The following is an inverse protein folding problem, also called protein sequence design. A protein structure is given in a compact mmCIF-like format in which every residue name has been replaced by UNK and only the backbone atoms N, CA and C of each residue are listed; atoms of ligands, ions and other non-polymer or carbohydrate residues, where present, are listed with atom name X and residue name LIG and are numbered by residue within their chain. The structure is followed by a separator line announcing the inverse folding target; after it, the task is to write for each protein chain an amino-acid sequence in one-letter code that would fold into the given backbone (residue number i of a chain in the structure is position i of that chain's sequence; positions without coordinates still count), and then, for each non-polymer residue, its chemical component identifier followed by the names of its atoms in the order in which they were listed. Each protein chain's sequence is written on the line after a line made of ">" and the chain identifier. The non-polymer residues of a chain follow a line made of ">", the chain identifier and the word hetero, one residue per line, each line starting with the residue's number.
data_IF_726298593727
#
_entry.id   IF_726298593727
#
_cell.length_a   1.000
_cell.length_b   1.000
_cell.length_c   1.000
_cell.angle_alpha   90.00
_cell.angle_beta   90.00
_cell.angle_gamma   90.00
#
_symmetry.space_group_name_H-M   'P 1'
#
loop_
_entity.id
_entity.type
_entity.pdbx_description
1 polymer ?
#
# COMPACT_ATOMS: atom_id res chain seq x y z
N UNK A 1 -12.82 -0.66 5.90
CA UNK A 1 -13.72 -0.82 5.04
C UNK A 1 -13.68 0.46 4.02
N UNK A 2 -13.98 -0.20 2.69
CA UNK A 2 -14.48 0.73 2.24
C UNK A 2 -16.13 1.46 1.72
N UNK A 3 -16.05 2.55 1.87
CA UNK A 3 -17.54 3.40 2.55
C UNK A 3 -17.48 4.34 1.12
N UNK A 4 -19.11 4.24 0.67
CA UNK A 4 -19.50 5.10 0.07
C UNK A 4 -20.04 6.69 0.55
N UNK A 5 -19.64 7.71 -0.93
CA UNK A 5 -19.82 9.18 -0.73
C UNK A 5 -21.39 9.34 -0.99
N UNK A 6 -22.40 9.62 -0.07
CA UNK A 6 -23.59 9.96 -0.94
C UNK A 6 -23.87 10.99 -1.32
N UNK A 7 -24.69 11.29 -2.31
CA UNK A 7 -25.39 11.81 -3.25
C UNK A 7 -23.65 12.84 -4.26
N UNK A 8 -23.20 11.48 -4.57
CA UNK A 8 -22.46 11.71 -5.68
C UNK A 8 -23.16 11.07 -7.02
N UNK A 9 -22.78 11.64 -8.00
CA UNK A 9 -23.42 11.66 -9.42
C UNK A 9 -22.75 9.80 -10.24
N UNK A 10 -21.38 9.65 -10.01
CA UNK A 10 -20.51 8.51 -9.98
C UNK A 10 -20.52 7.96 -8.80
N UNK A 11 -20.10 6.37 -9.09
CA UNK A 11 -19.38 5.68 -7.98
C UNK A 11 -18.16 6.41 -7.23
N UNK A 12 -18.33 6.55 -5.93
CA UNK A 12 -17.09 7.12 -5.31
C UNK A 12 -17.00 6.86 -3.77
N UNK A 13 -16.15 6.34 -3.75
CA UNK A 13 -15.53 4.97 -2.39
C UNK A 13 -14.10 6.32 -1.68
N UNK A 14 -14.47 6.11 -0.42
CA UNK A 14 -13.44 6.09 0.70
C UNK A 14 -12.79 5.02 1.75
N UNK A 15 -12.00 4.88 1.90
CA UNK A 15 -10.86 4.05 2.52
C UNK A 15 -10.32 4.26 3.93
N UNK A 16 -9.37 5.15 4.01
CA UNK A 16 -9.17 5.88 4.95
C UNK A 16 -8.56 6.92 5.19
N UNK A 17 -8.04 7.11 6.02
CA UNK A 17 -7.89 9.17 6.35
C UNK A 17 -6.76 9.14 7.56
N UNK A 18 -5.98 10.12 6.85
CA UNK A 18 -4.15 10.51 7.84
C UNK A 18 -3.95 11.86 7.51
N UNK A 19 -4.14 12.26 8.71
CA UNK A 19 -3.05 13.30 8.73
C UNK A 19 -2.03 13.80 8.18
N UNK A 20 -1.54 14.55 7.66
CA UNK A 20 -0.49 15.10 6.78
C UNK A 20 0.13 16.31 7.42
N UNK A 21 1.24 16.62 7.90
CA UNK A 21 1.91 18.04 8.59
C UNK A 21 3.38 17.94 7.84
N UNK A 22 3.57 16.96 6.87
CA UNK A 22 4.71 17.28 6.27
C UNK A 22 4.51 18.61 5.38
N UNK A 23 3.72 19.64 5.28
CA UNK A 23 3.95 20.79 4.38
C UNK A 23 2.43 21.32 4.91
N UNK A 24 1.60 21.82 4.09
CA UNK A 24 0.22 22.37 4.26
C UNK A 24 -0.53 21.11 5.31
N UNK A 25 -0.89 21.55 6.53
CA UNK A 25 -1.73 20.85 7.16
C UNK A 25 -2.90 20.72 6.80
N UNK A 26 -3.03 19.07 6.82
CA UNK A 26 -4.60 18.59 5.98
C UNK A 26 -4.79 16.93 6.27
N UNK A 27 -5.98 16.76 6.45
CA UNK A 27 -6.18 15.37 5.87
C UNK A 27 -6.31 14.85 4.65
N UNK A 28 -5.85 13.79 4.97
CA UNK A 28 -5.83 13.10 3.37
C UNK A 28 -6.31 11.70 3.26
N UNK A 29 -7.46 12.17 3.06
CA UNK A 29 -8.13 10.74 2.80
C UNK A 29 -8.12 10.07 1.31
N UNK A 30 -8.07 8.63 1.78
CA UNK A 30 -7.95 8.00 0.70
C UNK A 30 -9.12 6.91 -0.19
N UNK A 31 -9.30 7.08 -1.52
CA UNK A 31 -10.90 7.31 -2.32
C UNK A 31 -10.46 6.44 -3.53
N UNK A 32 -11.60 6.12 -3.91
CA UNK A 32 -11.72 6.16 -5.58
C UNK A 32 -13.02 6.84 -6.18
N UNK A 33 -12.72 7.33 -7.48
CA UNK A 33 -13.44 7.91 -7.93
C UNK A 33 -13.75 8.35 -9.85
N UNK A 34 -14.82 8.85 -10.16
CA UNK A 34 -14.44 9.17 -11.34
C UNK A 34 -13.58 9.42 -11.75
N UNK A 35 -12.33 9.17 -12.94
CA UNK A 35 -11.44 9.73 -13.33
C UNK A 35 -11.36 11.17 -14.11
N UNK A 36 -12.77 11.47 -14.53
CA UNK A 36 -12.45 12.53 -15.59
C UNK A 36 -13.99 13.59 -15.17
N UNK A 37 -13.61 14.51 -14.34
CA UNK A 37 -14.75 15.57 -13.75
C UNK A 37 -15.36 14.86 -12.54
N UNK A 38 -14.36 14.23 -11.52
CA UNK A 38 -14.97 13.59 -10.37
C UNK A 38 -15.80 14.64 -9.77
N UNK A 39 -16.67 14.02 -8.94
CA UNK A 39 -17.67 14.74 -8.37
C UNK A 39 -17.16 15.82 -6.93
N UNK A 40 -17.63 17.22 -6.78
CA UNK A 40 -16.95 18.36 -5.83
C UNK A 40 -17.71 17.77 -4.60
N UNK A 41 -17.00 17.94 -3.36
CA UNK A 41 -16.75 17.37 -1.96
C UNK A 41 -16.52 18.06 -1.10
N UNK A 42 -17.26 18.12 0.29
CA UNK A 42 -16.83 18.46 1.23
C UNK A 42 -16.10 17.73 2.39
N UNK A 43 -15.30 17.96 3.29
CA UNK A 43 -15.27 17.05 4.33
C UNK A 43 -15.41 17.98 5.22
N UNK A 44 -16.36 16.82 6.52
CA UNK A 44 -16.84 17.28 7.43
C UNK A 44 -15.95 16.46 8.68
N UNK A 45 -15.10 17.38 9.35
CA UNK A 45 -14.16 17.21 10.07
C UNK A 45 -15.01 17.01 11.38
N UNK A 46 -14.55 16.06 12.32
CA UNK A 46 -15.21 15.90 13.74
C UNK A 46 -14.70 15.61 14.72
N UNK A 47 -14.63 16.86 15.55
CA UNK A 47 -13.47 17.21 16.86
C UNK A 47 -14.49 16.38 17.62
N UNK A 48 -13.85 15.59 18.96
CA UNK A 48 -14.07 15.02 19.92
C UNK A 48 -13.76 15.67 21.55
N UNK A 49 -14.12 16.93 22.24
CA UNK A 49 -14.42 17.15 23.41
C UNK A 49 -15.09 16.34 24.32
N UNK A 50 -14.37 16.35 25.74
CA UNK A 50 -14.59 15.36 26.95
C UNK A 50 -16.26 15.14 27.02
N UNK A 51 -17.31 16.64 26.61
CA UNK A 51 -18.64 16.25 26.65
C UNK A 51 -19.36 16.97 25.26
N UNK A 52 -18.82 17.36 24.56
CA UNK A 52 -19.35 17.35 23.06
C UNK A 52 -18.62 17.14 21.82
N UNK A 53 -19.45 16.92 20.79
CA UNK A 53 -18.72 16.73 19.29
C UNK A 53 -19.43 17.95 18.68
N UNK A 54 -18.42 18.50 18.01
CA UNK A 54 -18.54 19.70 17.29
C UNK A 54 -17.57 19.62 15.55
N UNK A 55 -18.33 20.02 14.92
CA UNK A 55 -18.37 19.60 13.62
C UNK A 55 -17.81 20.50 12.48
N UNK A 56 -16.63 20.57 11.54
CA UNK A 56 -16.37 21.73 10.62
C UNK A 56 -16.44 21.31 9.79
N UNK A 57 -17.00 21.98 8.78
CA UNK A 57 -17.05 21.37 7.34
C UNK A 57 -16.34 22.27 6.60
N UNK A 58 -15.83 21.86 5.33
CA UNK A 58 -14.17 22.71 4.22
C UNK A 58 -14.74 21.74 2.98
N UNK A 59 -14.23 22.83 1.96
CA UNK A 59 -14.56 21.82 0.85
C UNK A 59 -12.88 21.42 0.67
N UNK A 60 -13.66 20.31 -0.26
CA UNK A 60 -12.54 19.53 -0.45
C UNK A 60 -11.21 19.24 -1.80
N UNK A 61 -10.09 19.12 -1.71
CA UNK A 61 -9.66 18.89 -2.87
C UNK A 61 -9.21 17.52 -3.71
N UNK A 62 -10.71 17.28 -4.60
CA UNK A 62 -9.95 15.95 -5.29
C UNK A 62 -8.98 15.89 -5.86
N UNK A 63 -8.04 15.01 -5.66
CA UNK A 63 -6.69 15.13 -6.60
C UNK A 63 -6.73 13.22 -6.95
N UNK A 64 -7.31 13.03 -8.70
CA UNK A 64 -6.75 11.76 -9.10
C UNK A 64 -5.58 11.47 -9.40
N UNK A 65 -5.55 10.41 -9.30
CA UNK A 65 -4.08 9.71 -9.80
C UNK A 65 -3.83 9.66 -10.78
N UNK A 66 -2.76 9.81 -11.50
CA UNK A 66 -2.38 10.47 -13.00
C UNK A 66 -2.30 8.94 -13.66
N UNK A 67 -1.61 7.87 -13.00
CA UNK A 67 -1.56 6.30 -13.52
C UNK A 67 -3.28 5.69 -13.41
N UNK A 68 -3.80 6.01 -13.87
CA UNK A 68 -5.20 5.31 -14.92
C UNK A 68 -5.77 5.09 -15.84
N UNK A 69 -5.01 4.67 -16.20
CA UNK A 69 -5.05 4.16 -17.80
C UNK A 69 -6.38 4.21 -18.99
N UNK A 70 -6.48 5.76 -18.65
CA UNK A 70 -7.88 6.02 -18.90
C UNK A 70 -9.00 5.42 -18.61
N UNK A 71 -8.97 4.48 -17.72
CA UNK A 71 -10.59 4.05 -17.43
C UNK A 71 -11.36 5.07 -16.59
N UNK A 72 -12.25 4.41 -16.21
CA UNK A 72 -13.53 5.41 -16.09
C UNK A 72 -13.54 5.80 -14.38
N UNK A 73 -13.00 5.02 -14.13
CA UNK A 73 -12.98 5.29 -12.12
C UNK A 73 -11.11 5.43 -12.27
N UNK A 74 -10.52 5.73 -11.14
CA UNK A 74 -9.21 5.82 -10.85
C UNK A 74 -9.21 5.82 -8.90
N UNK A 75 -7.87 5.59 -8.54
CA UNK A 75 -7.75 5.75 -7.44
C UNK A 75 -7.50 7.57 -6.89
N UNK A 76 -7.83 8.20 -5.78
CA UNK A 76 -7.34 9.57 -5.79
C UNK A 76 -7.62 10.13 -4.10
N UNK A 77 -6.30 11.18 -4.03
CA UNK A 77 -6.76 11.70 -2.45
C UNK A 77 -8.11 12.66 -2.32
N UNK A 78 -8.62 13.05 -1.17
CA UNK A 78 -9.61 14.07 -0.88
C UNK A 78 -8.66 14.84 -0.03
N UNK A 79 -8.56 16.05 0.18
CA UNK A 79 -7.95 16.62 0.68
C UNK A 79 -8.58 18.03 1.61
N UNK A 80 -8.57 17.48 2.42
CA UNK A 80 -9.20 18.43 3.71
C UNK A 80 -8.09 19.24 4.25
N UNK A 81 -7.54 20.23 4.16
CA UNK A 81 -7.67 20.96 4.22
C UNK A 81 -7.86 21.90 5.96
N UNK A 82 -6.91 21.76 6.95
CA UNK A 82 -6.79 22.41 7.91
C UNK A 82 -5.89 23.70 8.08
N UNK A 83 -7.21 24.69 8.89
CA UNK A 83 -6.58 25.89 9.64
C UNK A 83 -5.15 25.34 10.38
N UNK A 84 -4.68 26.73 10.40
CA UNK A 84 -2.78 26.38 11.74
C UNK A 84 -3.55 26.41 12.75
N UNK A 85 -4.51 26.89 13.42
CA UNK A 85 -4.82 27.30 14.68
C UNK A 85 -5.61 25.95 15.14
N UNK A 86 -6.35 24.96 14.24
CA UNK A 86 -7.49 24.18 14.98
C UNK A 86 -6.10 22.85 14.95
N UNK A 87 -6.86 21.90 15.83
CA UNK A 87 -6.47 20.74 16.16
C UNK A 87 -6.75 19.31 15.24
N UNK A 88 -5.80 18.59 15.23
CA UNK A 88 -6.29 17.51 14.44
C UNK A 88 -7.96 16.94 14.04
N UNK A 89 -8.74 16.55 13.51
CA UNK A 89 -9.68 16.16 13.91
C UNK A 89 -9.56 14.84 13.99
N UNK A 90 -10.86 14.17 15.14
CA UNK A 90 -10.55 12.63 15.54
C UNK A 90 -11.17 11.79 14.30
N UNK A 91 -12.29 12.34 13.81
CA UNK A 91 -12.71 11.55 12.35
C UNK A 91 -12.99 12.42 11.60
N UNK A 92 -13.15 12.39 9.96
CA UNK A 92 -13.41 12.85 8.80
C UNK A 92 -14.64 12.33 7.82
N UNK A 93 -15.30 12.64 7.79
CA UNK A 93 -16.54 12.18 6.74
C UNK A 93 -16.39 13.41 5.31
N UNK A 94 -16.60 12.26 3.98
CA UNK A 94 -16.78 13.13 2.66
C UNK A 94 -18.36 12.79 2.40
N UNK A 95 -19.27 14.01 2.31
CA UNK A 95 -20.21 13.92 1.94
C UNK A 95 -19.97 15.66 0.34
N UNK A 96 -21.17 14.98 -0.55
CA UNK A 96 -21.53 16.03 -1.43
C UNK A 96 -22.58 16.48 -0.92
N UNK A 97 -23.02 17.91 -1.35
CA UNK A 97 -23.68 18.95 -0.96
C UNK A 97 -25.15 18.67 -1.00
N UNK A 98 -25.39 17.70 -2.36
CA UNK A 98 -26.71 17.04 -2.37
C UNK A 98 -27.27 16.49 -0.71
N UNK A 99 -26.86 15.97 -0.27
CA UNK A 99 -27.15 15.47 0.96
C UNK A 99 -26.69 16.31 2.68
N UNK A 100 -27.68 16.14 3.24
CA UNK A 100 -27.33 17.11 5.11
C UNK A 100 -26.76 16.53 5.36
N UNK A 101 -26.78 14.63 5.59
CA UNK A 101 -25.89 13.46 6.87
C UNK A 101 -24.96 13.06 5.47
N UNK A 102 -23.39 13.37 5.94
CA UNK A 102 -22.73 12.05 5.51
C UNK A 102 -23.39 10.52 5.77
N UNK A 103 -22.45 9.54 5.09
CA UNK A 103 -22.75 7.99 4.62
C UNK A 103 -21.65 7.73 5.03
N UNK A 104 -20.34 8.19 5.60
CA UNK A 104 -19.13 7.75 5.46
C UNK A 104 -18.80 8.25 6.60
N UNK A 105 -17.63 7.35 7.72
CA UNK A 105 -16.90 8.09 8.80
C UNK A 105 -15.58 7.09 9.19
N UNK A 106 -14.20 8.23 8.88
CA UNK A 106 -13.20 7.28 8.87
C UNK A 106 -12.24 8.52 9.77
N UNK A 107 -11.84 7.24 10.91
CA UNK A 107 -11.07 7.88 11.89
C UNK A 107 -9.57 8.53 11.11
N UNK A 108 -9.15 9.38 11.80
CA UNK A 108 -7.84 9.95 11.08
C UNK A 108 -6.69 9.76 12.04
N UNK A 109 -5.72 8.80 11.17
CA UNK A 109 -4.88 7.88 12.24
C UNK A 109 -3.81 9.32 11.63
N UNK A 110 -2.42 8.49 12.28
CA UNK A 110 -1.33 9.74 12.79
C UNK A 110 -1.57 11.05 13.11
N UNK A 111 -1.98 11.32 14.03
CA UNK A 111 -2.36 12.80 14.78
C UNK A 111 -1.25 12.91 15.54
N UNK A 112 -1.12 12.18 16.60
CA UNK A 112 -0.24 11.57 17.51
C UNK A 112 1.21 11.73 17.33
N UNK A 113 1.47 11.00 15.98
CA UNK A 113 2.75 10.84 15.92
C UNK A 113 3.28 11.90 14.78
N UNK A 114 2.27 12.30 14.28
CA UNK A 114 2.71 13.81 13.32
C UNK A 114 3.11 15.01 14.61
N UNK A 115 2.53 14.71 15.88
CA UNK A 115 2.93 16.18 16.83
C UNK A 115 3.71 16.00 17.61
N UNK A 116 4.36 14.78 17.14
CA UNK A 116 6.36 14.82 18.06
C UNK A 116 6.81 15.40 16.74
N UNK A 117 7.80 16.89 18.13
CA UNK A 117 8.75 17.46 17.12
C UNK A 117 10.05 16.73 16.55
N UNK A 118 10.08 15.49 17.36
CA UNK A 118 11.56 14.80 16.77
C UNK A 118 10.54 13.11 16.18
N UNK A 119 10.92 12.39 15.31
CA UNK A 119 10.20 11.25 15.05
C UNK A 119 11.52 10.94 15.40
N UNK A 120 10.95 9.65 16.66
CA UNK A 120 12.40 8.75 16.62
C UNK A 120 12.99 7.86 15.74
N UNK A 121 14.11 8.19 14.76
CA UNK A 121 15.01 7.97 14.34
C UNK A 121 14.03 6.56 13.36
N UNK A 122 13.81 6.94 12.27
CA UNK A 122 13.16 5.61 12.03
C UNK A 122 14.05 4.14 11.76
N UNK A 123 13.40 3.38 12.47
CA UNK A 123 14.03 2.31 12.16
C UNK A 123 14.17 1.89 11.21
N UNK A 124 15.85 1.03 10.92
CA UNK A 124 15.85 0.72 9.81
C UNK A 124 15.14 -0.52 9.13
N UNK A 125 13.99 -0.61 9.98
CA UNK A 125 12.73 -1.36 9.60
C UNK A 125 12.49 -1.29 8.08
N UNK A 126 11.67 -2.10 7.38
CA UNK A 126 11.35 -1.94 6.24
C UNK A 126 10.01 -2.60 6.43
N UNK A 127 9.44 -2.01 5.31
CA UNK A 127 7.46 -2.23 5.63
C UNK A 127 7.23 -2.86 3.86
N UNK A 128 6.25 -3.73 3.57
CA UNK A 128 6.05 -3.81 2.47
C UNK A 128 4.67 -4.07 1.87
N UNK A 129 4.43 -3.22 0.82
CA UNK A 129 2.98 -3.26 0.69
C UNK A 129 3.17 -3.58 -0.85
N UNK A 130 2.00 -4.80 -0.99
CA UNK A 130 1.81 -5.64 -2.42
C UNK A 130 0.40 -5.67 -3.05
N UNK A 131 0.14 -5.24 -4.25
CA UNK A 131 -0.98 -5.27 -4.75
C UNK A 131 -1.86 -6.17 -4.60
N UNK A 132 -3.22 -5.58 -4.58
CA UNK A 132 -4.13 -6.58 -3.82
C UNK A 132 -4.51 -7.86 -4.01
N UNK A 133 -4.88 -8.71 -3.55
CA UNK A 133 -5.22 -10.37 -3.77
C UNK A 133 -6.38 -10.61 -4.14
N UNK A 134 -6.50 -10.90 -5.39
CA UNK A 134 -7.52 -10.94 -6.17
C UNK A 134 -7.72 -12.17 -7.12
N UNK A 135 -8.88 -12.43 -7.65
CA UNK A 135 -9.04 -13.75 -8.52
C UNK A 135 -9.23 -15.11 -8.15
N UNK A 136 -9.65 -14.80 -7.10
CA UNK A 136 -9.32 -15.76 -5.83
C UNK A 136 -8.15 -16.57 -5.78
N UNK A 137 -6.79 -16.09 -4.90
CA UNK A 137 -5.76 -16.65 -5.57
C UNK A 137 -5.80 -17.72 -4.32
N UNK A 138 -4.68 -18.59 -5.10
CA UNK A 138 -4.70 -20.08 -4.33
C UNK A 138 -2.89 -20.35 -4.28
N UNK A 139 -2.26 -19.30 -4.94
CA UNK A 139 -0.84 -19.83 -5.22
C UNK A 139 -0.57 -19.69 -3.62
N UNK A 140 -0.73 -20.66 -2.59
CA UNK A 140 -0.10 -20.47 -0.91
C UNK A 140 0.84 -20.50 -1.00
N UNK A 141 1.82 -21.45 -1.56
CA UNK A 141 3.23 -21.97 -1.63
C UNK A 141 3.91 -20.59 -1.79
N UNK A 142 3.59 -20.44 -2.96
CA UNK A 142 4.18 -18.87 -3.42
C UNK A 142 4.20 -17.82 -2.78
N UNK A 143 2.83 -17.80 -2.03
CA UNK A 143 2.89 -16.31 -0.50
C UNK A 143 3.75 -16.88 0.34
N UNK A 144 4.02 -18.30 0.96
CA UNK A 144 5.01 -18.76 2.17
C UNK A 144 6.06 -18.15 1.48
N UNK A 145 6.58 -18.19 0.39
CA UNK A 145 8.03 -18.53 0.30
C UNK A 145 8.36 -16.91 -0.01
N UNK A 146 7.66 -15.96 -0.54
CA UNK A 146 7.23 -14.39 -0.53
C UNK A 146 7.50 -13.91 0.76
N UNK A 147 6.61 -14.07 2.03
CA UNK A 147 7.08 -13.59 3.27
C UNK A 147 8.17 -14.17 3.55
N UNK A 148 8.79 -15.57 3.79
CA UNK A 148 9.79 -16.09 4.08
C UNK A 148 10.93 -15.62 3.77
N UNK A 149 10.96 -15.42 2.46
CA UNK A 149 12.38 -15.07 1.70
C UNK A 149 12.69 -12.91 1.87
N UNK A 150 11.28 -12.73 1.55
CA UNK A 150 11.56 -11.10 1.93
C UNK A 150 11.57 -10.58 3.81
N UNK A 151 10.98 -11.83 4.70
CA UNK A 151 11.57 -12.17 5.92
C UNK A 151 13.17 -12.05 6.39
N UNK A 152 13.89 -13.32 5.11
CA UNK A 152 15.25 -13.61 5.48
C UNK A 152 16.13 -12.08 4.90
N UNK A 153 15.47 -12.12 3.42
CA UNK A 153 16.02 -10.06 3.11
C UNK A 153 16.07 -9.11 4.13
N UNK A 154 15.19 -8.68 4.98
CA UNK A 154 15.50 -8.21 6.43
C UNK A 154 14.07 -7.35 6.32
N UNK A 155 13.43 -7.55 5.56
CA UNK A 155 11.84 -6.82 5.63
C UNK A 155 10.57 -6.71 6.59
N UNK A 156 10.70 -6.60 7.61
CA UNK A 156 9.92 -6.65 8.88
C UNK A 156 8.57 -7.32 9.09
N UNK A 157 8.15 -6.23 7.79
CA UNK A 157 6.13 -6.13 8.20
C UNK A 157 5.94 -6.34 6.86
N UNK A 158 4.82 -6.97 5.96
CA UNK A 158 4.10 -7.24 4.97
C UNK A 158 2.85 -6.39 5.59
N UNK A 159 2.43 -5.16 4.16
CA UNK A 159 0.70 -5.30 4.27
C UNK A 159 -0.37 -6.11 2.87
N UNK A 160 -1.05 -6.74 3.18
CA UNK A 160 -1.80 -7.42 1.73
C UNK A 160 -3.19 -6.98 1.83
N UNK A 161 -3.48 -7.04 1.15
CA UNK A 161 -5.40 -6.20 0.88
C UNK A 161 -5.76 -6.96 0.31
N UNK A 162 -7.13 -7.82 1.09
CA UNK A 162 -7.37 -9.23 0.69
C UNK A 162 -9.06 -8.43 -0.40
N UNK A 163 -8.72 -8.73 -1.73
CA UNK A 163 -10.13 -8.73 -2.39
C UNK A 163 -10.62 -10.34 -2.32
N UNK A 164 -10.24 -11.02 -3.15
CA UNK A 164 -10.40 -12.71 -3.21
C UNK A 164 -9.58 -14.03 -3.49
N UNK A 165 -9.18 -14.25 -2.30
CA UNK A 165 -8.41 -15.45 -1.90
C UNK A 165 -9.45 -16.53 -1.51
N UNK A 166 -7.95 -17.72 -1.91
CA UNK A 166 -8.39 -19.37 -1.35
C UNK A 166 -8.82 -19.21 0.22
N UNK A 167 -9.20 -20.50 0.20
CA UNK A 167 -9.24 -20.22 2.46
C UNK A 167 -8.15 -20.85 2.79
N UNK A 168 -7.61 -21.58 2.15
CA UNK A 168 -6.14 -21.81 2.07
C UNK A 168 -4.72 -20.94 2.64
N UNK A 169 -5.39 -19.94 1.23
CA UNK A 169 -4.01 -18.61 1.47
C UNK A 169 -4.70 -17.79 3.23
N UNK A 170 -6.26 -17.74 3.22
CA UNK A 170 -6.41 -16.86 4.64
C UNK A 170 -6.23 -17.64 5.74
N UNK A 171 -6.00 -18.94 5.81
CA UNK A 171 -5.17 -19.40 6.74
C UNK A 171 -3.68 -19.21 7.20
N UNK A 172 -3.39 -19.38 6.51
CA UNK A 172 -1.71 -19.46 6.34
C UNK A 172 -1.67 -17.64 6.46
N UNK A 173 -2.31 -16.70 5.83
CA UNK A 173 -2.04 -15.07 6.33
C UNK A 173 -2.53 -15.03 8.04
N UNK A 174 -3.57 -15.72 8.32
CA UNK A 174 -4.15 -15.22 9.52
C UNK A 174 -3.14 -16.08 10.42
N UNK A 175 -2.07 -17.32 10.22
CA UNK A 175 -0.59 -17.29 10.80
C UNK A 175 0.13 -16.53 11.26
N UNK A 176 0.58 -15.47 10.00
CA UNK A 176 1.33 -15.31 10.05
C UNK A 176 0.85 -13.61 10.69
N UNK A 177 -0.35 -13.49 10.79
CA UNK A 177 -1.12 -11.88 11.51
C UNK A 177 -0.59 -12.25 12.99
N UNK A 178 -0.83 -13.62 13.46
CA UNK A 178 -0.75 -14.10 14.94
C UNK A 178 0.42 -13.59 15.11
N UNK A 179 1.46 -13.99 14.36
CA UNK A 179 2.93 -13.91 14.80
C UNK A 179 3.54 -11.99 14.52
N UNK A 180 2.44 -11.10 14.25
CA UNK A 180 2.21 -9.68 13.78
C UNK A 180 3.80 -9.29 12.29
N UNK A 181 3.98 -10.43 11.88
CA UNK A 181 4.71 -10.15 10.55
C UNK A 181 3.84 -9.47 9.24
N UNK A 182 2.53 -9.65 9.32
CA UNK A 182 1.56 -9.49 8.20
C UNK A 182 0.57 -8.70 8.64
N UNK A 183 -0.23 -7.74 7.92
CA UNK A 183 -1.64 -6.87 8.37
C UNK A 183 -2.28 -7.49 6.66
N UNK A 184 -3.41 -8.16 7.12
CA UNK A 184 -4.35 -8.02 6.13
C UNK A 184 -5.60 -7.38 6.40
N UNK A 185 -5.91 -6.58 5.02
CA UNK A 185 -6.94 -5.41 4.68
C UNK A 185 -7.89 -6.02 3.68
N UNK A 186 -9.25 -6.00 4.29
CA UNK A 186 -10.23 -6.49 3.57
C UNK A 186 -10.62 -5.41 2.72
N UNK A 187 -10.43 -5.70 1.35
CA UNK A 187 -10.47 -4.90 -0.27
C UNK A 187 -11.56 -5.50 -1.16
N UNK A 188 -12.75 -4.88 -1.11
CA UNK A 188 -14.37 -5.06 -1.55
C UNK A 188 -14.46 -3.69 -2.30
N UNK A 189 -13.99 -3.63 -3.23
CA UNK A 189 -14.31 -2.15 -3.94
C UNK A 189 -15.39 -2.86 -4.96
N UNK A 190 -16.19 -2.22 -5.13
CA UNK A 190 -17.68 -1.87 -5.94
C UNK A 190 -17.09 -1.28 -7.15
N UNK A 191 -16.28 -1.55 -7.75
CA UNK A 191 -15.83 -1.32 -9.55
C UNK A 191 -14.90 -2.60 -9.73
N UNK A 192 -15.64 -2.58 -11.15
CA UNK A 192 -15.57 -3.95 -11.75
C UNK A 192 -13.69 -3.61 -12.81
N UNK A 193 -13.11 -4.69 -11.11
CA UNK A 193 -12.00 -4.82 -11.86
C UNK A 193 -10.95 -4.58 -13.19
N UNK A 194 -10.75 -4.22 -13.78
CA UNK A 194 -9.75 -4.04 -15.26
C UNK A 194 -10.34 -3.50 -16.21
N UNK A 195 -12.06 -2.87 -15.59
CA UNK A 195 -12.57 -2.47 -16.85
C UNK A 195 -13.29 -0.94 -16.55
N UNK A 196 -13.57 -1.14 -15.43
CA UNK A 196 -13.60 0.66 -14.63
C UNK A 196 -12.77 1.34 -13.71
N UNK A 197 -11.71 0.04 -12.96
CA UNK A 197 -10.91 0.43 -12.12
C UNK A 197 -9.37 -0.63 -12.42
N UNK A 198 -8.29 -0.03 -12.33
CA UNK A 198 -7.29 -0.96 -12.86
C UNK A 198 -6.94 -2.02 -11.33
N UNK A 199 -6.67 -3.43 -11.26
CA UNK A 199 -6.33 -4.42 -10.59
C UNK A 199 -7.07 -3.95 -8.91
N UNK A 200 -8.70 -3.76 -8.98
CA UNK A 200 -8.93 -3.63 -7.42
C UNK A 200 -8.60 -2.25 -6.48
N UNK A 201 -8.07 -1.51 -7.59
CA UNK A 201 -7.76 -0.14 -6.98
C UNK A 201 -6.34 -0.05 -6.38
N UNK A 202 -5.38 -0.58 -6.90
CA UNK A 202 -4.13 -1.16 -7.24
C UNK A 202 -3.46 0.43 -6.13
N UNK A 203 -3.49 1.77 -7.08
CA UNK A 203 -2.62 2.78 -6.70
C UNK A 203 -3.92 3.14 -5.18
N UNK A 204 -4.70 2.66 -5.29
CA UNK A 204 -5.50 3.16 -3.73
C UNK A 204 -5.09 2.30 -2.72
N UNK A 205 -4.16 0.77 -3.14
CA UNK A 205 -3.82 0.31 -1.71
C UNK A 205 -2.38 0.30 -1.43
N UNK A 206 -1.70 0.73 -2.18
CA UNK A 206 -0.43 1.43 -2.47
C UNK A 206 -0.15 2.15 -1.53
N UNK A 207 -0.89 3.38 -1.96
CA UNK A 207 -0.58 4.74 -1.10
C UNK A 207 -1.69 4.68 0.11
N UNK A 208 -2.60 3.78 0.52
CA UNK A 208 -2.99 3.59 1.87
C UNK A 208 -1.89 2.63 2.80
N UNK A 209 -1.09 1.98 1.96
CA UNK A 209 -0.13 1.31 2.67
C UNK A 209 1.13 1.82 3.13
N UNK A 210 1.51 3.34 1.66
CA UNK A 210 2.29 3.74 2.23
C UNK A 210 2.31 5.17 3.37
N UNK A 211 0.84 5.28 3.35
CA UNK A 211 0.36 6.24 4.91
C UNK A 211 0.06 5.84 5.99
N UNK A 212 -0.30 4.39 5.90
CA UNK A 212 -0.25 3.34 7.11
C UNK A 212 1.19 2.91 7.69
N UNK A 213 2.16 2.94 7.05
CA UNK A 213 3.25 2.41 7.18
C UNK A 213 4.48 3.63 7.55
N UNK A 214 3.56 5.06 7.25
CA UNK A 214 4.76 5.99 7.38
C UNK A 214 5.91 6.92 8.68
N UNK A 215 5.16 6.23 9.81
CA UNK A 215 5.43 6.58 11.25
C UNK A 215 5.96 5.18 11.67
N UNK A 216 5.72 4.20 11.28
CA UNK A 216 6.32 2.74 11.94
C UNK A 216 7.26 2.13 10.70
N UNK A 217 7.78 2.66 9.72
CA UNK A 217 8.93 1.68 8.99
C UNK A 217 9.74 3.32 8.33
N UNK A 218 11.08 2.82 8.65
CA UNK A 218 11.94 3.73 7.96
C UNK A 218 12.32 4.04 6.20
N UNK A 219 11.67 2.67 5.96
CA UNK A 219 11.46 2.96 4.28
C UNK A 219 10.52 1.49 4.28
N UNK A 220 9.64 2.13 2.53
CA UNK A 220 8.44 0.96 2.42
C UNK A 220 8.82 0.49 0.85
N UNK A 221 8.77 -0.90 0.73
CA UNK A 221 8.43 -1.13 -0.47
C UNK A 221 7.65 -1.54 -1.09
N UNK A 222 7.34 -1.20 -2.37
CA UNK A 222 6.37 -1.15 -3.29
C UNK A 222 6.72 -2.66 -4.45
N UNK A 223 6.63 -3.56 -4.29
CA UNK A 223 6.87 -4.65 -4.56
C UNK A 223 5.39 -5.82 -4.77
N UNK A 224 5.55 -6.58 -6.27
CA UNK A 224 4.69 -7.33 -6.23
C UNK A 224 5.31 -9.13 -5.49
N UNK A 225 3.84 -9.98 -5.48
CA UNK A 225 4.28 -11.41 -5.07
C UNK A 225 5.30 -12.39 -5.94
N UNK A 226 5.39 -11.82 -7.21
CA UNK A 226 6.13 -12.25 -7.77
C UNK A 226 8.15 -11.30 -8.29
N UNK A 227 8.01 -10.85 -7.62
CA UNK A 227 8.91 -9.82 -6.79
C UNK A 227 9.84 -9.78 -6.27
N UNK A 228 11.08 -10.11 -6.09
CA UNK A 228 12.23 -9.99 -4.95
C UNK A 228 13.33 -8.99 -5.44
N UNK A 229 13.70 -8.62 -3.84
CA UNK A 229 14.91 -7.13 -4.29
C UNK A 229 15.99 -7.84 -3.70
N UNK A 230 16.48 -8.10 -4.45
CA UNK A 230 18.27 -8.96 -3.98
C UNK A 230 19.38 -7.64 -3.79
N UNK A 231 19.73 -7.74 -2.97
CA UNK A 231 21.25 -7.06 -2.22
C UNK A 231 22.36 -7.86 -3.11
N UNK A 232 23.31 -7.01 -3.78
CA UNK A 232 24.58 -7.68 -4.61
C UNK A 232 25.70 -7.64 -3.72
N UNK A 233 25.70 -7.20 -2.26
CA UNK A 233 27.11 -6.71 -1.43
C UNK A 233 26.76 -6.74 -0.28
N UNK A 234 24.93 -7.30 0.20
CA UNK A 234 24.96 -7.41 1.93
C UNK A 234 24.18 -8.34 1.53
N UNK A 235 23.86 -8.76 2.99
CA UNK A 235 23.17 -10.33 3.20
C UNK A 235 21.41 -9.54 3.24
N UNK A 236 21.08 -8.48 3.96
CA UNK A 236 19.97 -7.76 3.57
C UNK A 236 20.03 -6.36 3.25
N UNK A 237 18.67 -5.86 3.06
CA UNK A 237 18.05 -5.05 2.08
C UNK A 237 18.35 -3.44 3.23
N UNK A 238 18.13 -3.50 4.22
CA UNK A 238 18.77 -3.08 5.72
C UNK A 238 19.93 -2.14 5.17
N UNK A 239 21.13 -3.38 5.41
CA UNK A 239 22.33 -3.08 5.29
C UNK A 239 22.96 -2.56 4.19
N UNK A 240 22.23 -3.03 2.73
CA UNK A 240 22.18 -2.44 1.51
C UNK A 240 22.14 -0.72 1.51
N UNK A 241 20.92 -0.17 1.96
CA UNK A 241 20.78 1.36 2.26
C UNK A 241 21.32 2.00 3.07
N UNK A 242 22.03 1.30 4.42
CA UNK A 242 23.33 1.36 4.91
C UNK A 242 24.48 2.09 4.48
N UNK A 243 24.82 0.71 3.85
CA UNK A 243 25.96 0.98 3.35
C UNK A 243 25.86 1.77 2.04
N UNK A 244 24.87 1.92 1.15
CA UNK A 244 24.35 3.25 0.00
C UNK A 244 24.86 4.72 0.70
N UNK A 245 24.70 4.46 2.02
CA UNK A 245 24.49 5.70 2.54
C UNK A 245 25.98 6.48 2.91
N UNK A 246 27.00 5.68 3.04
CA UNK A 246 28.28 5.29 3.00
C UNK A 246 29.03 5.79 1.58
N UNK A 247 28.25 5.90 0.33
CA UNK A 247 29.20 6.18 -0.90
C UNK A 247 28.25 7.24 -1.37
N UNK A 248 26.69 7.65 -1.16
CA UNK A 248 25.92 8.35 -2.07
C UNK A 248 25.51 9.24 -0.75
N UNK A 249 25.63 10.52 -1.04
CA UNK A 249 24.61 11.25 -0.03
C UNK A 249 22.70 11.30 -0.15
N UNK A 250 22.43 10.57 0.85
CA UNK A 250 20.93 9.91 1.05
C UNK A 250 20.53 10.93 1.53
N UNK A 251 20.82 12.43 2.33
CA UNK A 251 19.89 13.38 2.91
C UNK A 251 18.84 14.25 2.57
N UNK A 252 18.47 13.54 1.21
CA UNK A 252 17.46 14.14 0.18
C UNK A 252 16.64 13.13 -0.24
N UNK A 253 17.44 11.64 -0.50
CA UNK A 253 16.62 10.88 -1.27
C UNK A 253 15.18 10.34 -0.72
N UNK A 254 14.30 10.84 -1.68
CA UNK A 254 13.20 10.64 -1.21
C UNK A 254 12.49 9.23 -1.64
N UNK A 255 13.13 8.15 -2.37
CA UNK A 255 13.18 6.79 -2.99
C UNK A 255 13.91 6.30 -3.52
N UNK A 256 14.37 4.69 -3.77
CA UNK A 256 15.23 4.58 -4.35
C UNK A 256 14.63 3.76 -5.68
N UNK A 257 15.12 3.03 -6.29
CA UNK A 257 15.15 2.47 -7.79
C UNK A 257 15.57 1.44 -7.97
N UNK A 258 15.64 -0.10 -8.52
CA UNK A 258 16.39 -1.05 -8.73
C UNK A 258 15.90 -1.60 -9.77
N UNK A 259 17.04 -1.30 -10.75
CA UNK A 259 17.00 -2.43 -12.19
C UNK A 259 16.27 -3.70 -11.53
N UNK A 260 15.50 -4.32 -12.77
CA UNK A 260 14.88 -5.29 -12.97
C UNK A 260 15.25 -6.00 -13.78
N UNK A 261 15.70 -7.46 -13.32
CA UNK A 261 15.90 -8.83 -14.04
C UNK A 261 14.60 -9.85 -13.75
N UNK A 262 14.36 -10.06 -15.15
CA UNK A 262 13.35 -11.15 -15.51
C UNK A 262 13.67 -12.64 -15.41
N UNK A 263 13.22 -13.64 -14.80
CA UNK A 263 13.57 -15.14 -14.72
C UNK A 263 12.45 -16.06 -15.54
N UNK A 264 12.35 -16.01 -16.26
CA UNK A 264 11.02 -16.88 -17.43
C UNK A 264 10.90 -18.10 -16.51
N UNK A 265 9.88 -18.48 -15.77
CA UNK A 265 10.20 -20.19 -14.73
C UNK A 265 9.28 -20.94 -16.32
N UNK A 266 9.17 -20.43 -17.48
CA UNK A 266 8.23 -20.83 -18.40
C UNK A 266 9.23 -22.03 -19.72
N UNK A 267 10.63 -21.39 -19.50
CA UNK A 267 11.70 -22.05 -20.21
C UNK A 267 12.18 -23.26 -19.98
N UNK A 268 12.82 -23.87 -20.65
CA UNK A 268 13.39 -25.01 -19.51
C UNK A 268 14.96 -24.63 -19.29
N UNK A 269 15.50 -25.34 -17.77
CA UNK A 269 16.83 -24.78 -17.39
C UNK A 269 17.96 -24.96 -18.51
N UNK A 270 18.63 -24.24 -18.06
CA UNK A 270 19.31 -24.03 -19.17
C UNK A 270 20.91 -25.35 -18.95
N UNK A 271 20.62 -26.22 -19.89
CA UNK A 271 21.59 -27.70 -19.63
C UNK A 271 23.00 -27.11 -19.33
N UNK A 272 24.00 -26.08 -19.54
CA UNK A 272 24.88 -25.75 -19.79
C UNK A 272 24.80 -25.06 -18.44
N UNK A 273 24.81 -25.53 -17.21
CA UNK A 273 25.72 -24.61 -15.53
C UNK A 273 27.24 -24.61 -15.90
N UNK A 274 27.72 -22.97 -15.98
CA UNK A 274 28.52 -22.61 -16.03
C UNK A 274 29.42 -23.31 -14.50
N UNK A 275 30.21 -23.89 -14.25
CA UNK A 275 31.39 -24.44 -13.58
C UNK A 275 30.92 -23.23 -12.24
N UNK A 276 31.18 -21.90 -12.48
CA UNK A 276 30.60 -21.52 -11.32
C UNK A 276 29.65 -21.43 -10.31
N UNK A 277 30.07 -21.65 -9.14
CA UNK A 277 29.30 -22.31 -7.65
C UNK A 277 28.38 -20.99 -7.20
N UNK A 278 28.31 -19.91 -7.59
CA UNK A 278 27.08 -18.62 -7.36
C UNK A 278 25.79 -19.03 -8.84
N UNK A 279 26.56 -19.51 -10.16
CA UNK A 279 25.28 -19.78 -11.14
C UNK A 279 24.72 -20.60 -10.74
N UNK A 280 25.75 -21.92 -10.45
CA UNK A 280 24.54 -23.42 -10.13
C UNK A 280 24.18 -22.96 -8.51
N UNK A 281 24.70 -21.98 -7.94
CA UNK A 281 23.68 -21.73 -6.38
C UNK A 281 22.52 -20.89 -6.78
N UNK A 282 22.21 -20.22 -8.35
CA UNK A 282 20.48 -19.81 -8.67
C UNK A 282 19.88 -20.41 -9.38
N UNK A 283 20.28 -21.77 -9.51
CA UNK A 283 19.76 -22.92 -9.74
C UNK A 283 18.74 -23.26 -8.85
N UNK A 284 18.77 -22.94 -7.63
CA UNK A 284 18.16 -23.25 -6.35
C UNK A 284 16.43 -22.37 -6.24
N UNK A 285 16.09 -21.72 -7.01
CA UNK A 285 14.56 -21.21 -6.95
C UNK A 285 13.97 -21.67 -7.92
N UNK A 286 13.85 -23.11 -7.67
CA UNK A 286 13.06 -24.10 -8.14
C UNK A 286 11.76 -24.10 -7.79
N UNK A 287 10.62 -23.67 -8.43
CA UNK A 287 9.81 -22.75 -8.71
C UNK A 287 9.43 -24.54 -9.64
N UNK A 288 9.06 -25.79 -8.59
CA UNK A 288 8.87 -26.88 -9.15
C UNK A 288 8.32 -27.33 -10.32
N UNK A 289 9.10 -28.11 -11.71
CA UNK A 289 8.32 -28.86 -12.53
C UNK A 289 9.29 -29.65 -12.92
N UNK A 290 9.29 -31.17 -12.76
CA UNK A 290 10.36 -32.05 -13.19
C UNK A 290 9.55 -32.38 -14.26
N UNK A 291 9.59 -32.57 -15.95
CA UNK A 291 9.37 -33.52 -16.40
C UNK A 291 9.98 -34.21 -17.53
N UNK A 292 10.23 -35.24 -17.78
CA UNK A 292 11.26 -36.08 -18.14
C UNK A 292 11.53 -35.40 -20.00
N UNK A 293 12.41 -35.49 -21.16
CA UNK A 293 12.46 -35.72 -21.90
C UNK A 293 12.33 -36.95 -22.68
N UNK A 294 11.35 -36.74 -23.70
CA UNK A 294 11.16 -38.07 -24.94
C UNK A 294 10.67 -37.52 -26.02
N UNK A 295 11.31 -37.99 -27.43
CA UNK A 295 12.20 -37.63 -28.46
C UNK A 295 12.81 -36.91 -29.04
#
# INVERSE_FOLDING_TARGET
>A
FWQSVAGTRFKFFVFSAYYDGRGARMVRVMGATKTRGPDRVWCVLWYQSFNSTTTLTVPAKVKVIRENWNLKYSACFILCPLASNMSVPHSVSIMSRAVLSPSNRLFVNHAFEAAKAHPTPQSSKIGVCVKPLHFNYNQTLQLIEFIELNSLLGMDHITFYNDSISSTTDCVLKHYMSEGRVTVLRWKLDMVSQREIRTEGLFAALNDCLYRSMYDFGYVALIDLDEIVMPKHNDTIQQFIEWMGTRLNTKSTGSYSFQNAFFYLQWPDDLMLSDDVFESSLTSMRIGGGVRPFP
#
